data_IF_797056149579
#
_entry.id   IF_797056149579
#
_cell.length_a   1.000
_cell.length_b   1.000
_cell.length_c   1.000
_cell.angle_alpha   90.00
_cell.angle_beta   90.00
_cell.angle_gamma   90.00
#
_symmetry.space_group_name_H-M   'P 1'
#
loop_
_entity.id
_entity.type
_entity.pdbx_description
1 polymer ?
#
# COMPACT_ATOMS: atom_id res chain seq x y z
N UNK A 1 11.38 -8.62 9.33
CA UNK A 1 9.88 -8.83 9.14
C UNK A 1 9.66 -9.39 8.23
N UNK A 2 9.02 -10.23 8.20
CA UNK A 2 8.61 -11.29 7.18
C UNK A 2 7.50 -11.60 7.05
N UNK A 3 6.61 -11.22 5.58
CA UNK A 3 4.96 -11.77 5.01
C UNK A 3 4.38 -12.96 5.52
N UNK A 4 3.96 -12.86 5.83
CA UNK A 4 2.81 -14.53 5.58
C UNK A 4 1.60 -13.82 5.00
N UNK A 5 1.22 -14.96 3.90
CA UNK A 5 -0.10 -14.87 3.47
C UNK A 5 -0.80 -16.12 3.18
N UNK A 6 -1.57 -16.07 3.68
CA UNK A 6 -3.16 -17.74 3.74
C UNK A 6 -3.76 -17.09 2.87
N UNK A 7 -3.77 -17.94 2.56
CA UNK A 7 -4.94 -19.06 1.36
C UNK A 7 -6.63 -19.06 1.72
N UNK A 8 -7.28 -17.90 1.91
CA UNK A 8 -8.75 -18.42 2.70
C UNK A 8 -9.77 -19.06 2.05
N UNK A 9 -9.60 -19.21 0.68
CA UNK A 9 -10.12 -19.79 0.07
C UNK A 9 -9.94 -21.48 -0.21
N UNK A 10 -8.59 -22.05 0.63
CA UNK A 10 -8.64 -23.52 0.74
C UNK A 10 -8.90 -23.75 2.21
N UNK A 11 -9.90 -22.43 2.99
CA UNK A 11 -10.18 -22.72 4.43
C UNK A 11 -11.69 -23.11 4.45
N UNK A 12 -12.55 -24.39 4.53
CA UNK A 12 -13.20 -24.72 4.76
C UNK A 12 -14.36 -23.94 6.34
N UNK A 13 -14.54 -22.92 6.14
CA UNK A 13 -14.81 -21.92 7.36
C UNK A 13 -16.44 -21.94 7.68
N UNK A 14 -16.85 -22.64 6.48
CA UNK A 14 -18.70 -22.55 6.52
C UNK A 14 -19.59 -21.26 6.78
N UNK A 15 -18.53 -20.03 6.77
CA UNK A 15 -19.11 -18.66 6.84
C UNK A 15 -18.11 -18.23 5.67
N UNK A 16 -18.85 -16.56 5.62
CA UNK A 16 -18.36 -15.89 5.02
C UNK A 16 -17.14 -15.00 6.19
N UNK A 17 -15.96 -14.98 6.05
CA UNK A 17 -15.00 -14.35 6.45
C UNK A 17 -15.14 -12.86 6.46
N UNK A 18 -15.52 -12.21 7.59
CA UNK A 18 -15.38 -10.36 7.53
C UNK A 18 -14.39 -9.70 8.64
N UNK A 19 -13.99 -10.83 9.48
CA UNK A 19 -12.62 -10.26 9.94
C UNK A 19 -11.23 -11.40 10.73
N UNK A 20 -10.45 -11.15 11.01
CA UNK A 20 -9.51 -11.97 11.45
C UNK A 20 -8.75 -11.17 12.44
N UNK A 21 -7.99 -12.13 13.69
CA UNK A 21 -7.35 -11.32 14.54
C UNK A 21 -6.11 -12.68 14.38
N UNK A 22 -5.16 -12.12 14.89
CA UNK A 22 -4.13 -13.05 14.81
C UNK A 22 -3.10 -12.85 15.74
N UNK A 23 -2.49 -13.54 16.61
CA UNK A 23 -2.05 -14.07 18.10
C UNK A 23 -1.04 -14.80 18.07
N UNK A 24 0.05 -14.07 18.32
CA UNK A 24 1.08 -14.90 18.95
C UNK A 24 1.30 -14.42 20.68
N UNK A 25 1.36 -16.03 21.03
CA UNK A 25 0.61 -16.12 22.65
C UNK A 25 -0.45 -14.60 22.97
N UNK A 26 0.24 -14.24 23.84
CA UNK A 26 -1.00 -13.18 24.23
C UNK A 26 -1.12 -11.66 23.70
N UNK A 27 0.01 -11.56 22.34
CA UNK A 27 0.08 -10.74 21.93
C UNK A 27 -0.42 -10.42 20.65
N UNK A 28 -1.28 -9.87 20.13
CA UNK A 28 -2.01 -9.60 18.99
C UNK A 28 -1.30 -8.80 17.87
N UNK A 29 -1.21 -9.39 16.64
CA UNK A 29 -0.16 -9.05 15.88
C UNK A 29 -1.31 -8.36 14.19
N UNK A 30 -1.31 -7.23 14.07
CA UNK A 30 -1.64 -6.14 13.24
C UNK A 30 -1.58 -7.50 11.91
N UNK A 31 -3.04 -7.43 11.14
CA UNK A 31 -3.25 -8.41 10.24
C UNK A 31 -4.63 -7.93 9.17
N UNK A 32 -4.62 -8.04 7.84
CA UNK A 32 -5.72 -7.47 7.22
C UNK A 32 -6.21 -8.89 5.92
N UNK A 33 -7.35 -8.62 5.91
CA UNK A 33 -8.08 -9.34 4.81
C UNK A 33 -7.93 -8.53 3.35
N UNK A 34 -7.57 -9.00 2.66
CA UNK A 34 -7.81 -9.15 1.57
C UNK A 34 -9.08 -9.69 0.36
N UNK A 35 -9.44 -8.84 -0.07
CA UNK A 35 -10.14 -9.12 -1.59
C UNK A 35 -9.99 -8.89 -2.81
N UNK A 36 -9.01 -9.95 -3.51
CA UNK A 36 -8.41 -9.44 -4.33
C UNK A 36 -9.11 -9.74 -5.97
N UNK A 37 -10.30 -10.04 -5.73
CA UNK A 37 -10.85 -10.50 -7.09
C UNK A 37 -12.57 -9.14 -7.24
N UNK A 38 -12.66 -8.37 -5.96
CA UNK A 38 -13.45 -7.25 -5.84
C UNK A 38 -14.61 -8.30 -5.41
N UNK A 39 -15.22 -9.71 -4.94
CA UNK A 39 -16.30 -10.36 -5.14
C UNK A 39 -17.15 -9.85 -3.59
N UNK A 40 -16.52 -8.63 -3.02
CA UNK A 40 -16.71 -8.64 -1.02
C UNK A 40 -16.11 -9.93 -0.35
N UNK A 41 -15.79 -10.58 -0.68
CA UNK A 41 -15.10 -11.92 0.40
C UNK A 41 -13.56 -11.78 0.41
N UNK A 42 -13.34 -12.11 1.65
CA UNK A 42 -11.52 -12.30 1.66
C UNK A 42 -11.21 -13.47 1.14
N UNK A 43 -10.26 -13.39 -0.02
CA UNK A 43 -9.55 -14.18 -0.53
C UNK A 43 -8.33 -14.43 0.56
N UNK A 44 -7.65 -13.43 1.05
CA UNK A 44 -6.30 -13.87 1.56
C UNK A 44 -6.52 -13.01 3.40
N UNK A 45 -5.56 -13.81 3.95
CA UNK A 45 -4.81 -12.64 5.24
C UNK A 45 -3.64 -12.81 5.21
N UNK A 46 -3.10 -11.27 5.53
CA UNK A 46 -1.93 -11.21 5.44
C UNK A 46 -1.32 -10.16 7.07
N UNK A 47 -0.25 -10.67 7.57
CA UNK A 47 0.39 -10.71 8.74
C UNK A 47 2.42 -10.52 8.65
N UNK A 48 2.63 -9.55 9.20
CA UNK A 48 3.95 -9.72 9.20
C UNK A 48 4.74 -9.97 10.49
N UNK A 49 5.98 -10.71 10.48
CA UNK A 49 6.11 -11.37 11.97
C UNK A 49 7.66 -11.05 11.69
N UNK A 50 8.09 -11.74 12.83
CA UNK A 50 9.71 -11.28 12.97
C UNK A 50 10.14 -12.92 13.50
N UNK A 51 10.78 -13.33 12.40
CA UNK A 51 11.33 -14.56 12.34
C UNK A 51 13.04 -14.75 12.88
N UNK A 52 13.29 -15.07 13.90
CA UNK A 52 14.68 -15.26 14.04
C UNK A 52 14.83 -16.87 13.05
N UNK A 53 16.42 -16.91 12.94
CA UNK A 53 16.53 -17.69 12.24
C UNK A 53 16.81 -19.47 12.22
N UNK A 54 16.30 -20.42 12.16
CA UNK A 54 16.68 -21.58 12.67
C UNK A 54 15.32 -21.67 13.66
N UNK A 55 13.94 -20.82 13.82
CA UNK A 55 13.23 -20.87 14.78
C UNK A 55 11.63 -21.06 14.11
N UNK A 56 11.14 -21.82 15.08
CA UNK A 56 9.63 -21.73 14.98
C UNK A 56 8.76 -20.84 15.70
N UNK A 57 7.57 -20.65 15.36
CA UNK A 57 6.30 -19.44 15.95
C UNK A 57 4.79 -20.19 15.64
N UNK A 58 4.20 -20.38 16.46
CA UNK A 58 2.81 -20.60 16.35
C UNK A 58 1.80 -19.92 16.71
N UNK A 59 1.15 -19.50 15.99
CA UNK A 59 -0.03 -18.22 15.61
C UNK A 59 -1.42 -18.86 15.99
N UNK A 60 -2.39 -17.84 16.69
CA UNK A 60 -3.62 -18.45 16.94
C UNK A 60 -4.33 -17.62 15.83
N UNK A 61 -4.91 -17.69 14.94
CA UNK A 61 -6.04 -16.92 14.10
C UNK A 61 -7.11 -17.69 14.51
N UNK A 62 -7.98 -16.30 14.94
CA UNK A 62 -9.71 -16.13 14.88
C UNK A 62 -10.22 -15.49 13.75
N UNK A 63 -10.71 -16.18 12.95
CA UNK A 63 -11.91 -15.38 11.65
C UNK A 63 -13.15 -15.70 12.30
N UNK A 64 -14.35 -14.55 11.96
CA UNK A 64 -15.33 -14.25 12.36
C UNK A 64 -16.02 -13.90 10.90
N UNK A 65 -17.37 -14.14 11.34
CA UNK A 65 -18.21 -13.43 9.99
C UNK A 65 -18.98 -11.88 10.74
N UNK A 66 -18.40 -11.89 12.01
CA UNK A 66 -18.75 -10.31 11.78
C UNK A 66 -17.53 -9.18 11.83
N UNK A 67 -17.90 -8.24 11.32
CA UNK A 67 -16.89 -7.28 10.96
C UNK A 67 -16.56 -6.98 12.26
N UNK A 68 -14.91 -6.27 12.36
CA UNK A 68 -14.46 -5.84 13.40
C UNK A 68 -14.39 -4.02 12.93
N UNK A 69 -14.53 -3.36 14.20
CA UNK A 69 -14.44 -2.17 14.07
C UNK A 69 -12.91 -1.96 14.30
N UNK A 70 -11.77 -2.80 14.60
CA UNK A 70 -10.39 -2.44 14.51
C UNK A 70 -9.82 -2.58 13.68
N UNK A 71 -8.68 -1.12 13.51
CA UNK A 71 -8.40 -0.46 12.50
C UNK A 71 -6.80 -0.23 12.97
N UNK A 72 -6.05 -1.09 12.38
CA UNK A 72 -4.80 -1.08 12.19
C UNK A 72 -4.34 0.19 11.93
N UNK A 73 -2.76 1.03 12.32
CA UNK A 73 -2.27 1.85 11.21
C UNK A 73 -1.64 1.43 10.27
N UNK A 74 -2.12 2.06 8.62
CA UNK A 74 -1.71 1.49 8.07
C UNK A 74 -0.08 1.90 7.64
N UNK A 75 0.16 0.82 6.94
CA UNK A 75 2.05 0.83 7.03
C UNK A 75 2.53 0.61 5.70
N UNK A 76 1.22 0.64 4.61
CA UNK A 76 1.41 1.48 3.12
C UNK A 76 0.53 1.98 2.61
N UNK A 77 0.54 2.76 1.63
CA UNK A 77 -0.30 3.72 0.55
C UNK A 77 -0.15 3.28 -0.55
N UNK A 78 -1.09 3.17 -1.51
CA UNK A 78 -1.46 3.59 -3.07
C UNK A 78 -2.09 4.55 -3.21
N UNK A 79 -2.01 5.23 -3.82
CA UNK A 79 -2.34 6.63 -4.77
C UNK A 79 -2.45 6.70 -6.58
N UNK A 80 -3.52 6.42 -7.31
CA UNK A 80 -3.80 7.02 -8.62
C UNK A 80 -4.61 8.60 -8.74
N UNK A 81 -4.48 9.47 -9.35
CA UNK A 81 -5.19 10.33 -9.40
C UNK A 81 -5.28 10.75 -11.14
N UNK A 82 -6.56 10.64 -11.49
CA UNK A 82 -6.65 11.77 -12.42
C UNK A 82 -6.77 13.37 -12.52
N UNK A 83 -6.75 13.75 -13.34
CA UNK A 83 -7.05 15.69 -13.79
C UNK A 83 -8.98 15.38 -14.01
N UNK A 84 -9.56 16.31 -13.26
CA UNK A 84 -10.49 16.17 -13.51
C UNK A 84 -11.06 17.71 -13.96
N UNK A 85 -12.44 17.91 -14.34
CA UNK A 85 -12.84 19.14 -14.25
C UNK A 85 -12.41 20.38 -13.35
N UNK A 86 -12.04 21.28 -13.76
CA UNK A 86 -11.77 22.54 -12.64
C UNK A 86 -10.11 22.65 -11.68
N UNK A 87 -9.10 21.70 -12.63
CA UNK A 87 -7.84 21.23 -11.84
C UNK A 87 -8.11 20.39 -11.06
N UNK A 88 -9.27 19.94 -10.47
CA UNK A 88 -9.55 19.15 -9.50
C UNK A 88 -9.01 17.64 -9.64
N UNK A 89 -8.73 17.06 -8.27
CA UNK A 89 -7.98 15.42 -8.55
C UNK A 89 -8.78 14.61 -8.18
N UNK A 90 -9.02 13.37 -8.83
CA UNK A 90 -9.94 12.65 -8.38
C UNK A 90 -9.12 11.15 -8.51
N UNK A 91 -9.38 10.63 -7.08
CA UNK A 91 -8.49 8.76 -7.12
C UNK A 91 -9.51 8.01 -7.77
N UNK A 92 -8.77 7.54 -8.41
CA UNK A 92 -9.10 6.34 -9.78
C UNK A 92 -8.45 5.41 -9.45
N UNK A 93 -9.03 3.59 -9.91
CA UNK A 93 -8.19 2.64 -9.48
C UNK A 93 -7.96 1.98 -10.85
N UNK A 94 -8.25 2.50 -12.01
CA UNK A 94 -7.70 2.16 -13.26
C UNK A 94 -8.47 3.35 -14.03
N UNK A 95 -7.94 3.12 -15.56
CA UNK A 95 -8.56 3.49 -16.71
C UNK A 95 -8.50 3.39 -17.96
N UNK A 96 -9.08 3.45 -19.24
CA UNK A 96 -8.65 2.61 -20.45
C UNK A 96 -8.41 4.25 -20.97
N UNK A 97 -7.04 4.51 -22.26
CA UNK A 97 -6.80 5.21 -23.17
C UNK A 97 -6.61 3.81 -24.24
N UNK A 98 -6.76 4.98 -25.69
CA UNK A 98 -6.40 4.30 -26.98
C UNK A 98 -4.48 4.51 -26.68
N UNK A 99 -3.89 3.62 -27.83
CA UNK A 99 -3.18 3.08 -27.66
C UNK A 99 -1.58 5.15 -28.59
N UNK A 100 -2.64 5.92 -28.79
CA UNK A 100 -2.01 6.74 -29.25
C UNK A 100 -2.33 8.18 -28.10
N UNK A 101 -3.03 8.06 -27.38
CA UNK A 101 -3.14 8.72 -26.63
C UNK A 101 -1.91 9.39 -25.59
N UNK A 102 -1.55 10.13 -25.64
CA UNK A 102 -0.62 10.97 -24.60
C UNK A 102 -1.12 10.74 -22.54
N UNK A 103 -1.63 9.46 -22.27
CA UNK A 103 -1.74 9.03 -20.62
C UNK A 103 -1.15 9.88 -19.98
N UNK A 104 0.34 10.29 -20.05
CA UNK A 104 1.29 11.18 -19.20
C UNK A 104 0.61 12.02 -18.54
N UNK A 105 0.11 12.81 -19.02
CA UNK A 105 -0.40 14.54 -18.64
C UNK A 105 -1.76 14.27 -18.26
N UNK A 106 -2.89 12.73 -18.46
CA UNK A 106 -3.82 12.93 -17.74
C UNK A 106 -3.99 12.35 -16.52
N UNK A 107 -2.87 11.68 -15.57
CA UNK A 107 -2.29 11.34 -14.27
C UNK A 107 -1.93 12.60 -13.87
N UNK A 108 -2.11 12.79 -12.26
CA UNK A 108 -1.52 13.51 -11.39
C UNK A 108 -0.30 12.70 -11.20
N UNK A 109 1.00 13.26 -10.91
CA UNK A 109 2.86 12.89 -10.83
C UNK A 109 3.17 12.17 -11.99
N UNK A 110 2.29 11.98 -13.07
CA UNK A 110 2.44 10.41 -14.17
C UNK A 110 2.21 9.29 -14.34
N UNK A 111 1.28 9.10 -13.12
CA UNK A 111 1.04 7.49 -13.11
C UNK A 111 1.11 7.59 -11.20
N UNK A 112 1.06 6.03 -11.41
CA UNK A 112 0.39 5.53 -9.72
C UNK A 112 1.91 5.46 -9.00
N UNK A 113 1.75 6.09 -7.92
CA UNK A 113 2.26 6.03 -6.88
C UNK A 113 1.88 4.80 -5.57
N UNK A 114 3.09 3.97 -5.23
CA UNK A 114 2.55 3.05 -3.89
C UNK A 114 3.86 3.54 -2.99
N UNK A 115 3.87 3.58 -1.92
CA UNK A 115 4.91 3.29 -0.83
C UNK A 115 4.70 2.50 0.65
N UNK A 116 5.80 1.90 1.15
CA UNK A 116 5.68 1.75 2.40
C UNK A 116 6.14 2.54 3.46
N UNK A 117 6.53 2.31 4.55
CA UNK A 117 6.97 3.63 5.79
C UNK A 117 8.24 3.33 5.59
N UNK A 118 9.09 2.58 4.46
CA UNK A 118 10.42 2.53 4.44
C UNK A 118 11.61 3.14 2.87
N UNK A 119 10.31 3.47 2.09
CA UNK A 119 10.42 3.72 0.41
C UNK A 119 9.28 4.08 -0.16
N UNK A 120 8.90 4.75 -1.46
CA UNK A 120 8.02 4.96 -2.51
C UNK A 120 8.47 4.67 -3.86
N UNK A 121 7.55 4.78 -4.47
CA UNK A 121 7.78 4.56 -5.97
C UNK A 121 6.67 5.12 -6.34
N UNK A 122 7.39 5.78 -7.66
CA UNK A 122 6.26 6.87 -9.18
C UNK A 122 6.24 5.63 -9.90
N UNK A 123 5.39 5.19 -10.84
CA UNK A 123 5.61 4.53 -12.05
C UNK A 123 5.08 5.35 -13.09
N UNK A 124 5.89 5.64 -14.14
CA UNK A 124 5.64 6.80 -14.86
C UNK A 124 4.66 5.82 -16.16
N UNK A 125 3.69 7.05 -16.59
CA UNK A 125 3.07 6.32 -17.50
C UNK A 125 3.58 6.84 -18.82
N UNK A 126 4.87 6.78 -19.60
CA UNK A 126 5.59 7.44 -20.42
C UNK A 126 6.05 5.95 -21.66
N UNK A 127 6.53 6.23 -22.44
CA UNK A 127 7.00 5.32 -23.38
C UNK A 127 8.21 4.71 -22.95
N UNK A 128 9.15 4.75 -21.84
CA UNK A 128 9.91 4.41 -20.88
C UNK A 128 9.77 3.45 -20.08
N UNK A 129 8.29 3.76 -19.33
CA UNK A 129 7.75 2.88 -18.41
C UNK A 129 8.67 3.05 -16.92
N UNK A 130 9.49 4.25 -16.53
CA UNK A 130 10.09 4.82 -15.52
C UNK A 130 9.81 3.83 -14.25
N UNK A 131 10.24 3.93 -13.76
CA UNK A 131 10.20 3.85 -12.27
C UNK A 131 11.02 4.78 -10.95
N UNK A 132 10.42 5.41 -10.79
CA UNK A 132 11.16 7.05 -9.62
C UNK A 132 11.20 6.46 -8.08
N UNK A 133 12.08 5.92 -7.83
CA UNK A 133 12.40 5.52 -5.96
C UNK A 133 12.40 6.89 -5.51
N UNK A 134 11.65 7.33 -4.53
CA UNK A 134 11.54 8.33 -3.34
C UNK A 134 12.17 7.81 -2.05
N UNK A 135 13.15 8.07 -1.58
CA UNK A 135 13.86 7.87 -0.56
C UNK A 135 12.62 8.71 0.77
N UNK A 136 13.22 7.85 1.93
CA UNK A 136 12.58 8.30 3.39
C UNK A 136 13.75 8.75 4.59
N UNK A 137 13.66 9.91 5.07
CA UNK A 137 14.62 10.28 6.59
C UNK A 137 14.04 9.06 7.51
N UNK A 138 12.75 9.48 7.66
CA UNK A 138 12.27 8.93 8.80
C UNK A 138 10.90 7.43 8.27
N UNK A 139 10.89 6.34 9.14
CA UNK A 139 10.13 5.32 8.59
C UNK A 139 8.46 6.01 8.87
N UNK A 140 7.82 6.26 8.25
CA UNK A 140 6.23 6.56 8.03
C UNK A 140 5.87 6.66 6.80
N UNK A 141 4.83 6.81 6.44
CA UNK A 141 3.90 7.60 4.85
C UNK A 141 4.00 9.00 4.48
N UNK A 142 4.27 9.12 3.55
CA UNK A 142 4.49 10.27 3.24
C UNK A 142 3.82 11.04 1.81
N UNK A 143 3.67 10.10 0.78
CA UNK A 143 3.43 10.65 -0.28
C UNK A 143 1.26 11.16 -0.59
N UNK A 144 0.92 10.82 0.86
CA UNK A 144 -0.34 12.02 0.94
C UNK A 144 0.11 13.18 1.31
N UNK A 145 0.92 13.45 2.01
CA UNK A 145 1.15 14.75 2.47
C UNK A 145 1.99 15.46 1.18
N UNK A 146 3.36 15.23 0.65
CA UNK A 146 4.11 15.38 -0.36
C UNK A 146 3.83 15.39 -1.63
N UNK A 147 3.09 14.37 -1.95
CA UNK A 147 2.82 14.21 -3.53
C UNK A 147 4.17 14.07 -4.70
N UNK A 148 5.45 13.53 -4.10
CA UNK A 148 6.54 13.68 -4.42
C UNK A 148 7.42 14.89 -4.68
N UNK A 149 6.62 16.03 -3.90
CA UNK A 149 7.11 17.20 -3.99
C UNK A 149 7.33 18.05 -2.90
N UNK A 150 8.54 17.40 -1.73
CA UNK A 150 8.49 18.16 -0.54
C UNK A 150 8.48 19.31 -0.52
N UNK A 151 8.08 20.42 0.12
CA UNK A 151 8.17 22.24 0.77
C UNK A 151 9.87 21.66 0.77
N UNK A 152 10.75 22.91 1.22
CA UNK A 152 11.87 22.96 2.10
C UNK A 152 11.55 22.92 3.37
N UNK A 153 9.95 23.31 3.94
CA UNK A 153 9.70 23.12 5.84
C UNK A 153 9.48 21.73 5.30
N UNK A 154 9.11 20.86 4.91
CA UNK A 154 9.06 19.38 4.71
C UNK A 154 10.32 18.61 5.06
N UNK A 155 11.42 19.17 3.98
CA UNK A 155 12.60 18.75 4.01
C UNK A 155 13.22 18.90 5.33
N UNK A 156 13.07 20.58 5.70
CA UNK A 156 14.07 20.29 7.27
C UNK A 156 13.64 19.72 8.57
N UNK A 157 12.04 19.15 8.39
CA UNK A 157 11.54 18.11 9.32
C UNK A 157 11.71 16.75 8.97
N UNK A 158 12.61 16.47 8.02
CA UNK A 158 12.50 15.19 7.92
C UNK A 158 12.23 14.30 6.66
N UNK A 159 11.01 15.01 6.18
CA UNK A 159 10.49 14.27 4.94
C UNK A 159 11.62 13.94 3.70
N UNK A 160 11.46 12.60 3.03
CA UNK A 160 12.04 12.40 2.17
C UNK A 160 12.32 13.16 0.70
N UNK A 161 12.69 13.07 -0.10
CA UNK A 161 13.07 13.20 -1.59
C UNK A 161 13.15 12.61 -2.60
N UNK A 162 12.55 12.69 -3.32
CA UNK A 162 13.45 12.11 -4.91
C UNK A 162 14.74 11.17 -4.58
N UNK A 163 14.97 10.33 -5.13
CA UNK A 163 16.50 9.66 -4.38
C UNK A 163 17.06 9.26 -5.69
N UNK A 164 16.96 10.11 -7.26
CA UNK A 164 17.77 10.06 -8.19
C UNK A 164 17.79 11.68 -8.20
N UNK A 165 17.31 12.33 -7.41
CA UNK A 165 17.99 13.90 -7.61
C UNK A 165 18.54 14.73 -7.15
N UNK A 166 19.71 15.09 -8.53
CA UNK A 166 21.07 15.69 -8.30
C UNK A 166 20.73 17.12 -7.73
N UNK A 167 21.26 17.33 -6.70
CA UNK A 167 21.36 18.86 -6.26
C UNK A 167 22.93 19.40 -6.71
N UNK A 168 22.74 20.30 -7.99
CA UNK A 168 23.72 21.36 -7.91
C UNK A 168 24.07 22.08 -7.09
#
# INVERSE_FOLDING_TARGET
NEPIVIDLNNLKAGFNIKSATVWEGNKETPSQLDDLNGDARADELAFLIDMPAKSNKSFRIILSSEKSEKNYPARTYAQMKAYGHNNKFANITGFSAAGTENVYSFVYHHGPAIESELVAYRIYFNEKQTVDPYSKVNKRLEIKETCFYPTKAQRANGYGDDALRVYN
#
